data_IF_978138187929
#
_entry.id   IF_978138187929
#
_cell.length_a   1.000
_cell.length_b   1.000
_cell.length_c   1.000
_cell.angle_alpha   90.00
_cell.angle_beta   90.00
_cell.angle_gamma   90.00
#
_symmetry.space_group_name_H-M   'P 1'
#
loop_
_entity.id
_entity.type
_entity.pdbx_description
1 polymer ?
#
# COMPACT_ATOMS: atom_id res chain seq x y z
N UNK A 1 -28.01 -16.62 11.38
CA UNK A 1 -27.03 -16.07 10.66
C UNK A 1 -26.05 -15.19 11.82
N UNK A 2 -24.82 -15.31 12.46
CA UNK A 2 -24.25 -14.23 12.42
C UNK A 2 -23.91 -13.59 11.20
N UNK A 3 -24.17 -11.97 11.43
CA UNK A 3 -23.48 -10.82 11.23
C UNK A 3 -22.22 -9.91 11.80
N UNK A 4 -21.12 -10.83 11.74
CA UNK A 4 -19.79 -10.55 11.78
C UNK A 4 -19.58 -8.69 11.40
N UNK A 5 -19.97 -8.16 12.30
CA UNK A 5 -19.62 -6.34 12.45
C UNK A 5 -18.50 -6.87 12.66
N UNK A 6 -17.31 -6.09 11.52
CA UNK A 6 -16.05 -6.06 11.58
C UNK A 6 -15.95 -5.01 12.77
N UNK A 7 -15.55 -4.98 13.82
CA UNK A 7 -15.10 -3.57 14.49
C UNK A 7 -13.70 -3.36 14.30
N UNK A 8 -13.47 -2.66 13.21
CA UNK A 8 -12.14 -2.32 13.05
C UNK A 8 -11.89 -1.21 14.09
N UNK A 9 -10.93 -1.75 14.82
CA UNK A 9 -10.32 -0.69 15.82
C UNK A 9 -10.12 0.89 15.48
N UNK A 10 -10.34 1.98 16.24
CA UNK A 10 -10.23 2.81 15.74
C UNK A 10 -8.84 3.39 15.29
N UNK A 11 -7.84 3.16 15.80
CA UNK A 11 -6.43 2.97 15.11
C UNK A 11 -6.41 2.60 13.44
N UNK A 12 -6.98 1.47 13.57
CA UNK A 12 -6.94 1.02 11.73
C UNK A 12 -8.02 2.10 11.18
N UNK A 13 -8.95 2.87 11.87
CA UNK A 13 -9.64 3.46 10.69
C UNK A 13 -9.11 4.91 10.44
N UNK A 14 -8.13 5.18 11.68
CA UNK A 14 -7.14 6.78 11.29
C UNK A 14 -6.31 6.28 10.30
N UNK A 15 -5.75 5.53 10.44
CA UNK A 15 -4.52 4.54 9.36
C UNK A 15 -5.38 4.62 8.13
N UNK A 16 -6.49 4.44 7.83
CA UNK A 16 -7.27 4.07 6.78
C UNK A 16 -7.47 5.58 6.09
N UNK A 17 -7.70 6.40 6.67
CA UNK A 17 -7.96 7.98 6.37
C UNK A 17 -7.14 8.05 6.17
N UNK A 18 -5.94 8.61 6.38
CA UNK A 18 -4.49 8.85 6.23
C UNK A 18 -3.58 8.19 4.81
N UNK A 19 -4.41 7.05 4.80
CA UNK A 19 -4.14 6.18 3.45
C UNK A 19 -4.75 7.01 2.44
N UNK A 20 -6.15 7.09 2.69
CA UNK A 20 -6.85 7.75 1.59
C UNK A 20 -6.56 8.96 1.22
N UNK A 21 -5.57 9.97 2.38
CA UNK A 21 -6.03 11.19 2.10
C UNK A 21 -4.58 11.46 1.24
N UNK A 22 -3.60 10.51 1.25
CA UNK A 22 -2.33 10.35 0.94
C UNK A 22 -3.15 10.10 -0.45
N UNK A 23 -3.89 9.43 -0.91
CA UNK A 23 -4.33 8.54 -2.18
C UNK A 23 -4.82 9.49 -3.15
N UNK A 24 -5.84 10.57 -2.36
CA UNK A 24 -6.08 11.34 -2.51
C UNK A 24 -5.38 12.89 -3.47
N UNK A 25 -4.16 12.82 -2.35
CA UNK A 25 -3.23 13.77 -2.74
C UNK A 25 -2.57 13.40 -4.09
N UNK A 26 -1.48 12.15 -4.01
CA UNK A 26 -1.55 11.60 -5.16
C UNK A 26 -2.53 11.53 -5.93
N UNK A 27 -3.40 11.37 -6.62
CA UNK A 27 -4.49 12.07 -7.49
C UNK A 27 -4.45 13.08 -8.02
N UNK A 28 -4.62 13.94 -7.72
CA UNK A 28 -4.21 15.79 -7.94
C UNK A 28 -5.78 15.80 -8.50
N UNK A 29 -6.63 15.28 -7.98
CA UNK A 29 -8.13 15.04 -8.61
C UNK A 29 -8.37 14.60 -9.88
N UNK A 30 -7.23 14.16 -10.29
CA UNK A 30 -7.41 12.91 -11.48
C UNK A 30 -8.92 12.18 -11.03
N UNK A 31 -9.42 11.55 -11.85
CA UNK A 31 -10.58 10.20 -11.74
C UNK A 31 -9.74 9.02 -11.15
N UNK A 32 -10.31 7.79 -10.36
CA UNK A 32 -9.63 6.42 -9.99
C UNK A 32 -9.62 5.97 -11.58
N UNK A 33 -8.44 5.27 -11.57
CA UNK A 33 -8.23 4.30 -12.59
C UNK A 33 -8.93 3.20 -13.00
N UNK A 34 -9.52 3.08 -14.42
CA UNK A 34 -10.30 1.86 -14.66
C UNK A 34 -9.89 0.85 -15.16
N UNK A 35 -8.21 0.79 -15.67
CA UNK A 35 -7.76 -0.50 -16.10
C UNK A 35 -7.51 -1.43 -14.90
N UNK A 36 -6.21 -2.15 -15.77
CA UNK A 36 -5.57 -2.68 -14.43
C UNK A 36 -4.44 -1.99 -14.22
N UNK A 37 -4.28 -2.18 -13.00
CA UNK A 37 -3.05 -1.48 -12.31
C UNK A 37 -2.33 -2.09 -11.36
N UNK A 38 -1.12 -2.13 -11.49
CA UNK A 38 0.32 -3.13 -10.99
C UNK A 38 0.40 -1.59 -9.63
N UNK A 39 0.47 -2.51 -8.97
CA UNK A 39 1.15 -1.92 -7.12
C UNK A 39 2.40 -2.39 -6.86
N UNK A 40 2.99 -1.46 -6.47
CA UNK A 40 4.34 -1.77 -5.68
C UNK A 40 4.33 -1.15 -4.02
N UNK A 41 4.87 -2.23 -3.40
CA UNK A 41 4.72 -1.65 -1.74
C UNK A 41 6.43 -1.35 -1.46
N UNK A 42 6.60 -0.42 -0.98
CA UNK A 42 7.98 -0.11 -0.45
C UNK A 42 7.83 0.10 1.48
N UNK A 43 7.78 -0.92 2.45
CA UNK A 43 7.57 -0.67 4.02
C UNK A 43 8.84 -0.86 4.42
N UNK A 44 9.32 0.96 5.21
CA UNK A 44 10.59 0.87 5.44
C UNK A 44 10.12 1.26 7.19
N UNK A 45 10.93 -0.16 7.53
CA UNK A 45 10.64 0.13 8.52
C UNK A 45 11.88 1.07 9.71
N UNK A 46 11.78 1.40 10.65
CA UNK A 46 13.05 2.10 11.61
C UNK A 46 13.89 1.41 11.80
N UNK A 47 15.33 1.93 11.83
CA UNK A 47 16.73 1.31 11.78
C UNK A 47 16.47 0.72 13.63
N UNK A 48 16.61 -0.16 14.58
CA UNK A 48 16.76 0.10 16.06
C UNK A 48 18.37 0.61 16.25
N UNK A 49 17.55 1.82 17.20
CA UNK A 49 18.84 2.65 17.75
C UNK A 49 19.98 2.06 18.58
N UNK A 50 19.21 1.41 19.07
CA UNK A 50 20.22 0.04 20.31
C UNK A 50 21.51 -1.12 19.37
N UNK A 51 21.01 -0.91 18.01
CA UNK A 51 22.25 -1.94 17.02
C UNK A 51 23.64 -0.45 16.69
N UNK A 52 24.48 -1.21 16.68
CA UNK A 52 26.06 -1.09 16.38
C UNK A 52 25.49 0.08 15.63
N UNK A 53 26.53 1.22 15.26
CA UNK A 53 26.43 2.28 14.57
C UNK A 53 27.03 1.62 12.81
N UNK A 54 27.89 0.34 12.79
CA UNK A 54 28.14 -0.36 11.65
C UNK A 54 26.94 -0.97 11.40
N UNK A 55 26.22 -1.55 11.71
CA UNK A 55 25.15 -2.78 11.82
C UNK A 55 23.88 -1.25 11.07
N UNK A 56 23.94 -0.41 11.95
CA UNK A 56 23.03 0.74 10.89
C UNK A 56 23.36 0.72 9.74
N UNK A 57 24.43 1.35 9.46
CA UNK A 57 24.64 1.47 8.32
C UNK A 57 24.76 0.29 7.62
N UNK A 58 24.31 -0.97 7.60
CA UNK A 58 24.46 -1.76 6.71
C UNK A 58 23.46 -2.10 6.78
N UNK A 59 22.05 -1.65 7.41
CA UNK A 59 20.70 -2.04 7.33
C UNK A 59 20.21 -0.70 6.36
N UNK A 60 20.93 0.67 6.48
CA UNK A 60 21.07 1.42 5.82
C UNK A 60 21.33 1.44 4.30
N UNK A 61 22.23 0.82 3.69
CA UNK A 61 22.20 -0.14 2.91
C UNK A 61 22.02 -1.04 2.10
N UNK A 62 20.58 -1.88 2.62
CA UNK A 62 19.84 -2.63 2.37
C UNK A 62 20.82 -4.36 2.59
N UNK A 63 21.65 -4.52 3.09
CA UNK A 63 22.42 -5.53 3.10
C UNK A 63 22.07 -6.24 4.71
N UNK A 64 21.02 -5.78 5.43
CA UNK A 64 20.27 -6.37 6.18
C UNK A 64 18.34 -5.66 6.31
N UNK A 65 17.75 -6.88 5.81
CA UNK A 65 16.55 -6.71 5.90
C UNK A 65 15.58 -6.96 7.09
N UNK A 66 14.39 -6.60 7.32
CA UNK A 66 13.55 -6.42 8.52
C UNK A 66 12.47 -7.43 8.18
N UNK A 67 13.37 -8.62 9.42
CA UNK A 67 12.01 -9.48 9.80
C UNK A 67 11.09 -9.55 10.97
N UNK A 68 10.88 -8.36 11.26
CA UNK A 68 10.21 -7.63 12.30
C UNK A 68 8.95 -7.19 11.87
N UNK A 69 8.14 -7.20 12.71
CA UNK A 69 6.47 -6.35 12.24
C UNK A 69 6.54 -5.25 12.17
N UNK A 70 6.29 -4.36 11.10
CA UNK A 70 4.56 -5.02 10.88
C UNK A 70 4.42 -6.09 9.61
N UNK A 71 3.36 -7.13 9.81
CA UNK A 71 3.52 -7.94 8.79
C UNK A 71 3.35 -7.49 7.02
N UNK A 72 4.16 -7.65 5.64
CA UNK A 72 3.51 -6.81 4.74
C UNK A 72 2.41 -7.29 3.71
N UNK A 73 1.29 -8.25 3.99
CA UNK A 73 0.40 -8.59 3.83
C UNK A 73 -0.67 -7.63 4.73
N UNK A 74 -0.55 -7.48 5.94
CA UNK A 74 -1.33 -6.79 6.89
C UNK A 74 -1.53 -5.40 6.09
N UNK A 75 0.01 -4.72 6.02
CA UNK A 75 0.38 -3.17 5.24
C UNK A 75 -0.79 -3.46 3.83
N UNK A 76 -0.56 -4.13 2.89
CA UNK A 76 -0.91 -4.57 1.62
C UNK A 76 -2.28 -4.17 1.89
N UNK A 77 -2.95 -4.91 3.05
CA UNK A 77 -4.66 -5.14 2.52
C UNK A 77 -5.16 -3.64 3.03
N UNK A 78 -4.33 -3.10 3.97
CA UNK A 78 -4.83 -1.43 4.50
C UNK A 78 -4.49 -0.35 3.84
N UNK A 79 -3.60 -0.75 2.85
CA UNK A 79 -3.32 0.22 1.52
C UNK A 79 -4.03 -0.21 0.19
N UNK A 80 -4.66 -1.26 0.32
CA UNK A 80 -5.74 -1.54 -0.36
C UNK A 80 -7.22 -0.95 -0.31
N UNK A 81 -7.25 -1.21 1.10
CA UNK A 81 -8.81 -0.83 2.09
C UNK A 81 -8.37 0.96 1.52
N UNK A 82 -7.67 1.47 2.20
CA UNK A 82 -7.48 3.02 1.97
C UNK A 82 -7.42 3.53 0.48
N UNK A 83 -6.69 2.96 -0.50
CA UNK A 83 -7.17 3.75 -1.84
C UNK A 83 -8.07 3.44 -2.70
N UNK A 84 -8.97 2.48 -2.27
CA UNK A 84 -9.98 1.42 -2.74
C UNK A 84 -11.21 2.82 -3.23
N UNK A 85 -11.48 3.05 -4.18
CA UNK A 85 -12.67 3.98 -4.50
C UNK A 85 -11.91 5.44 -4.85
N UNK A 86 -10.70 5.51 -4.38
CA UNK A 86 -9.92 6.75 -4.42
C UNK A 86 -8.80 6.79 -5.68
N UNK A 87 -8.36 5.32 -5.71
CA UNK A 87 -6.95 5.59 -6.73
C UNK A 87 -7.41 4.70 -8.33
N UNK A 88 -8.24 4.22 -7.34
CA UNK A 88 -8.85 2.95 -8.42
C UNK A 88 -10.34 2.58 -7.90
N UNK A 89 -10.94 2.05 -9.07
CA UNK A 89 -12.42 1.98 -8.56
C UNK A 89 -12.81 0.90 -7.62
N UNK A 90 -12.34 -0.39 -7.78
CA UNK A 90 -12.12 -1.39 -7.36
C UNK A 90 -10.97 -2.37 -6.85
N UNK A 91 -10.78 -3.08 -5.76
CA UNK A 91 -9.47 -3.65 -5.58
C UNK A 91 -9.11 -4.97 -6.52
N UNK A 92 -10.27 -5.29 -7.77
CA UNK A 92 -10.36 -6.35 -8.27
C UNK A 92 -9.12 -6.36 -9.51
N UNK A 93 -9.12 -4.46 -9.49
CA UNK A 93 -8.22 -3.99 -10.58
C UNK A 93 -6.70 -4.07 -10.45
N UNK A 94 -6.19 -4.37 -9.39
CA UNK A 94 -4.68 -4.92 -8.47
C UNK A 94 -4.49 -6.21 -9.28
N UNK A 95 -3.66 -6.41 -10.67
CA UNK A 95 -3.90 -7.62 -11.24
C UNK A 95 -2.41 -8.23 -11.05
N UNK A 96 -1.38 -7.28 -10.35
CA UNK A 96 -0.14 -7.20 -10.21
C UNK A 96 0.35 -6.61 -9.01
N UNK A 97 0.47 -7.53 -7.56
CA UNK A 97 1.43 -6.80 -6.76
C UNK A 97 2.54 -7.36 -6.16
N UNK A 98 3.58 -6.50 -5.62
CA UNK A 98 4.84 -6.49 -4.87
C UNK A 98 5.09 -5.85 -3.69
N UNK A 99 5.32 -5.98 -2.90
CA UNK A 99 5.71 -5.64 -1.70
C UNK A 99 7.10 -6.16 -1.43
N UNK A 100 7.96 -5.04 -0.28
CA UNK A 100 9.00 -5.23 0.40
C UNK A 100 8.91 -4.55 1.62
N UNK A 101 10.46 -5.49 2.41
CA UNK A 101 10.58 -4.17 3.96
C UNK A 101 12.01 -4.24 3.21
N UNK A 102 12.55 -2.55 4.10
CA UNK A 102 13.85 -2.25 3.96
C UNK A 102 13.83 -1.58 5.62
N UNK A 103 14.79 -1.01 5.79
CA UNK A 103 15.18 -0.43 6.62
C UNK A 103 15.56 1.03 6.26
N UNK A 104 15.09 2.09 6.78
CA UNK A 104 14.99 3.27 6.26
C UNK A 104 15.09 4.23 7.74
N UNK A 105 15.76 5.66 7.36
CA UNK A 105 15.72 6.20 8.79
C UNK A 105 14.36 7.25 9.55
N UNK A 106 13.37 7.36 8.41
CA UNK A 106 12.19 7.96 8.30
C UNK A 106 11.22 6.12 7.97
N UNK A 107 10.07 6.01 9.12
CA UNK A 107 9.42 5.14 9.13
C UNK A 107 8.46 5.44 7.74
N UNK A 108 7.73 4.73 7.02
CA UNK A 108 7.24 5.04 6.28
C UNK A 108 6.64 3.84 4.96
N UNK A 109 5.55 4.02 4.14
CA UNK A 109 5.17 3.32 3.34
C UNK A 109 5.04 3.77 1.91
N UNK A 110 5.59 3.71 1.11
CA UNK A 110 5.54 4.35 -0.30
C UNK A 110 5.21 3.00 -1.74
N UNK A 111 3.83 3.59 -1.57
CA UNK A 111 3.04 2.64 -2.72
C UNK A 111 2.88 3.76 -4.23
N UNK A 112 3.53 2.55 -4.66
CA UNK A 112 3.47 3.26 -6.45
C UNK A 112 2.27 2.18 -7.28
N UNK A 113 1.26 3.47 -7.41
CA UNK A 113 -0.26 2.45 -8.66
C UNK A 113 0.46 3.04 -10.10
N UNK A 114 0.30 1.80 -10.86
CA UNK A 114 0.61 2.35 -12.25
C UNK A 114 -0.19 1.62 -13.15
N UNK A 115 -1.43 2.41 -14.45
CA UNK A 115 -2.40 1.67 -14.89
C UNK A 115 -1.66 1.20 -15.81
N UNK A 116 -1.78 -0.13 -15.81
CA UNK A 116 -1.18 -1.45 -17.11
C UNK A 116 -1.70 -1.03 -18.34
N UNK A 117 -0.94 -0.17 -19.51
CA UNK A 117 -1.23 0.09 -21.08
C UNK A 117 -1.39 -0.94 -21.73
N UNK A 118 -2.43 -0.49 -22.77
CA UNK A 118 -2.56 -1.57 -23.80
C UNK A 118 -3.10 -2.86 -23.52
N UNK A 119 -3.52 -3.12 -22.51
CA UNK A 119 -4.16 -4.70 -21.54
C UNK A 119 -5.45 -4.43 -21.59
N UNK A 120 -6.47 -5.29 -21.89
CA UNK A 120 -7.85 -4.81 -21.66
C UNK A 120 -8.53 -5.43 -20.44
N UNK A 121 -8.68 -5.10 -19.95
CA UNK A 121 -9.90 -5.65 -18.59
C UNK A 121 -10.90 -6.86 -19.00
N UNK A 122 -10.58 -7.83 -18.23
CA UNK A 122 -11.98 -9.05 -18.41
C UNK A 122 -13.04 -8.36 -18.42
N UNK A 123 -13.45 -7.59 -18.08
CA UNK A 123 -14.86 -7.79 -17.90
C UNK A 123 -15.58 -6.32 -18.79
N UNK A 124 -14.89 -5.88 -19.80
CA UNK A 124 -14.98 -5.21 -20.56
C UNK A 124 -15.28 -3.71 -19.63
N UNK A 125 -14.71 -2.62 -20.65
CA UNK A 125 -15.32 -1.07 -20.15
C UNK A 125 -16.57 -1.07 -19.51
N UNK A 126 -16.66 -1.34 -17.98
CA UNK A 126 -17.71 -0.78 -17.23
C UNK A 126 -17.97 0.54 -17.58
N UNK A 127 -19.33 0.75 -18.61
CA UNK A 127 -20.22 2.13 -18.55
C UNK A 127 -20.78 2.12 -18.02
N UNK A 128 -20.54 3.37 -17.35
CA UNK A 128 -20.86 3.32 -16.48
C UNK A 128 -22.89 3.71 -16.49
N UNK A 129 -23.48 3.51 -16.01
CA UNK A 129 -25.30 3.98 -15.76
C UNK A 129 -25.23 4.73 -14.81
#
# INVERSE_FOLDING_TARGET
MAITRHYTPEKTVAYESLIRCAGAQAMDGHPPFTGPVRMEIDIVCPVPPSWSKVRQRRALAGEILPTVKPDGDNVEKAVKDGINGVVYRDDVQVVRDSKGKVYGEVPAVHVVITELQGVESAQGAKRHA
#
